data_IF_464602849227
#
_entry.id   IF_464602849227
#
_cell.length_a   1.000
_cell.length_b   1.000
_cell.length_c   1.000
_cell.angle_alpha   90.00
_cell.angle_beta   90.00
_cell.angle_gamma   90.00
#
_symmetry.space_group_name_H-M   'P 1'
#
loop_
_entity.id
_entity.type
_entity.pdbx_description
1 polymer ?
#
# COMPACT_ATOMS: atom_id res chain seq x y z
N UNK A 1 -2.84 28.72 15.06
CA UNK A 1 -1.83 29.43 13.76
C UNK A 1 -0.33 28.23 14.01
N UNK A 2 -0.60 27.52 13.76
CA UNK A 2 0.96 27.07 13.08
C UNK A 2 0.46 25.68 11.78
N UNK A 3 0.11 26.39 10.52
CA UNK A 3 0.48 25.18 9.47
C UNK A 3 1.42 24.52 9.68
N UNK A 4 2.05 23.83 9.70
CA UNK A 4 3.68 23.32 9.31
C UNK A 4 3.21 22.24 7.82
N UNK A 5 3.35 23.51 6.47
CA UNK A 5 3.43 23.00 5.45
C UNK A 5 4.48 21.27 5.62
N UNK A 6 4.51 20.21 5.63
CA UNK A 6 5.21 19.23 4.67
C UNK A 6 5.66 19.43 3.47
N UNK A 7 6.80 20.16 3.28
CA UNK A 7 7.54 20.36 2.09
C UNK A 7 7.72 18.98 1.68
N UNK A 8 6.93 18.10 0.65
CA UNK A 8 7.24 17.17 0.12
C UNK A 8 9.01 17.36 -1.17
N UNK A 9 10.27 17.12 -0.38
CA UNK A 9 11.12 17.21 -0.76
C UNK A 9 10.79 15.91 -1.89
N UNK A 10 11.16 16.60 -3.60
CA UNK A 10 11.39 15.81 -4.54
C UNK A 10 12.85 14.54 -4.20
N UNK A 11 12.57 13.27 -3.47
CA UNK A 11 13.98 12.68 -3.21
C UNK A 11 14.64 12.65 -4.68
N UNK A 12 15.42 13.34 -5.18
CA UNK A 12 16.81 13.05 -6.36
C UNK A 12 18.09 12.51 -5.40
N UNK A 13 17.96 11.07 -5.87
CA UNK A 13 18.44 9.51 -5.89
C UNK A 13 19.70 9.89 -6.15
N UNK A 14 20.56 10.12 -5.59
CA UNK A 14 22.48 10.34 -5.36
C UNK A 14 22.69 8.84 -6.25
N UNK A 15 23.20 8.87 -7.15
CA UNK A 15 23.41 7.49 -7.47
C UNK A 15 24.68 6.90 -7.58
N UNK A 16 25.30 7.21 -6.62
CA UNK A 16 26.40 6.65 -5.60
C UNK A 16 26.43 5.07 -5.25
N UNK A 17 25.27 5.28 -3.77
CA UNK A 17 25.43 4.02 -2.92
C UNK A 17 25.03 2.88 -3.75
N UNK A 18 24.06 3.22 -4.82
CA UNK A 18 22.84 1.75 -4.81
C UNK A 18 23.47 0.72 -5.67
N UNK A 19 24.11 0.63 -5.81
CA UNK A 19 24.63 -0.81 -6.55
C UNK A 19 24.78 -1.80 -5.33
N UNK A 20 25.30 -1.49 -4.31
CA UNK A 20 25.63 -2.44 -3.20
C UNK A 20 24.53 -2.94 -2.67
N UNK A 21 23.25 -2.09 -2.67
CA UNK A 21 22.03 -2.99 -1.78
C UNK A 21 21.43 -3.91 -2.70
N UNK A 22 21.39 -3.50 -4.29
CA UNK A 22 20.20 -4.20 -4.71
C UNK A 22 20.92 -5.51 -5.00
N UNK A 23 22.56 -5.38 -4.86
CA UNK A 23 22.84 -7.61 -4.64
C UNK A 23 22.64 -8.25 -3.32
N UNK A 24 21.67 -7.52 -2.33
CA UNK A 24 21.71 -8.09 -1.29
C UNK A 24 21.11 -9.38 -1.91
N UNK A 25 21.14 -10.85 -1.73
CA UNK A 25 20.16 -12.15 -2.67
C UNK A 25 18.72 -12.01 -1.56
N UNK A 26 18.85 -11.66 -0.68
CA UNK A 26 17.35 -11.15 -0.37
C UNK A 26 16.26 -10.93 -0.86
N UNK A 27 16.97 -9.27 -1.19
CA UNK A 27 16.07 -8.23 -1.80
C UNK A 27 15.68 -8.58 -3.38
N UNK A 28 17.40 -8.88 -3.99
CA UNK A 28 16.87 -9.02 -5.20
C UNK A 28 16.07 -10.57 -5.99
N UNK A 29 16.42 -11.22 -4.81
CA UNK A 29 14.38 -12.32 -5.27
C UNK A 29 13.23 -11.53 -5.12
N UNK A 30 13.33 -10.82 -4.35
CA UNK A 30 11.62 -9.82 -4.31
C UNK A 30 11.71 -8.98 -5.23
N UNK A 31 12.42 -8.46 -5.32
CA UNK A 31 12.13 -7.45 -6.79
C UNK A 31 12.11 -8.26 -8.29
N UNK A 32 11.64 -9.12 -8.72
CA UNK A 32 11.84 -10.00 -9.82
C UNK A 32 10.50 -11.07 -9.63
N UNK A 33 9.74 -11.38 -8.68
CA UNK A 33 8.81 -12.86 -9.26
C UNK A 33 7.86 -11.55 -10.28
N UNK A 34 7.83 -11.91 -10.93
CA UNK A 34 6.57 -12.26 -12.33
C UNK A 34 5.66 -13.28 -11.60
N UNK A 35 4.80 -12.82 -11.68
CA UNK A 35 3.44 -13.37 -10.87
C UNK A 35 3.22 -13.70 -9.28
N UNK A 36 4.25 -12.84 -8.66
CA UNK A 36 3.59 -12.35 -7.74
C UNK A 36 1.95 -12.37 -7.31
N UNK A 37 1.24 -12.85 -6.11
CA UNK A 37 0.10 -12.73 -6.03
C UNK A 37 -0.81 -13.04 -7.43
N UNK A 38 -1.27 -13.95 -8.29
CA UNK A 38 -0.84 -13.77 -9.57
C UNK A 38 -3.01 -13.28 -9.64
N UNK A 39 -3.78 -14.35 -8.57
CA UNK A 39 -5.15 -13.78 -8.29
C UNK A 39 -5.09 -12.45 -8.27
N UNK A 40 -4.84 -11.90 -6.93
CA UNK A 40 -4.82 -10.62 -6.75
C UNK A 40 -4.43 -9.90 -7.98
N UNK A 41 -3.11 -9.83 -8.55
CA UNK A 41 -2.44 -9.01 -9.24
C UNK A 41 -3.56 -8.62 -11.10
N UNK A 42 -3.92 -10.15 -11.38
CA UNK A 42 -5.45 -10.17 -12.33
C UNK A 42 -5.99 -9.19 -11.91
N UNK A 43 -6.75 -9.55 -10.78
CA UNK A 43 -8.17 -9.03 -9.78
C UNK A 43 -7.93 -7.14 -10.50
N UNK A 44 -6.62 -6.97 -9.56
CA UNK A 44 -6.44 -5.43 -9.84
C UNK A 44 -5.92 -4.89 -11.22
N UNK A 45 -5.49 -5.58 -11.95
CA UNK A 45 -4.96 -5.10 -13.69
C UNK A 45 -5.74 -5.36 -14.32
N UNK A 46 -6.75 -6.11 -14.79
CA UNK A 46 -8.33 -6.71 -15.70
C UNK A 46 -9.23 -5.99 -15.13
N UNK A 47 -9.55 -5.62 -14.03
CA UNK A 47 -10.47 -4.63 -13.62
C UNK A 47 -10.57 -3.36 -13.73
N UNK A 48 -12.17 -2.74 -14.91
CA UNK A 48 -12.32 -1.17 -14.44
C UNK A 48 -12.53 -0.61 -13.42
N UNK A 49 -12.20 -0.03 -12.72
CA UNK A 49 -12.05 0.56 -11.07
C UNK A 49 -13.02 1.63 -11.24
N UNK A 50 -12.71 2.23 -12.34
CA UNK A 50 -13.70 3.70 -12.87
C UNK A 50 -12.91 4.90 -11.66
N UNK A 51 -11.13 4.62 -11.59
CA UNK A 51 -10.68 5.62 -10.37
C UNK A 51 -9.13 4.67 -10.24
N UNK A 52 -8.55 5.73 -9.70
CA UNK A 52 -7.26 5.25 -9.33
C UNK A 52 -7.40 4.24 -8.41
N UNK A 53 -6.15 3.39 -8.20
CA UNK A 53 -5.78 2.13 -7.49
C UNK A 53 -5.11 2.55 -6.33
N UNK A 54 -5.49 2.61 -5.45
CA UNK A 54 -4.50 2.59 -3.87
C UNK A 54 -4.07 1.48 -3.46
N UNK A 55 -2.45 0.99 -3.67
CA UNK A 55 -1.85 -0.20 -2.91
C UNK A 55 -1.05 0.30 -1.84
N UNK A 56 -2.23 0.26 -0.96
CA UNK A 56 -1.76 0.10 0.71
C UNK A 56 -0.75 -1.19 1.23
N UNK A 57 0.48 -0.51 1.61
CA UNK A 57 1.53 -1.74 1.87
C UNK A 57 2.15 -2.34 0.36
N UNK A 58 2.55 -1.66 -0.37
CA UNK A 58 3.31 -1.72 -1.46
C UNK A 58 4.30 -2.36 -1.77
N UNK A 59 5.02 -2.45 -0.37
CA UNK A 59 6.23 -2.70 -0.38
C UNK A 59 7.15 -2.82 -1.17
N UNK A 60 8.20 -3.86 -1.81
CA UNK A 60 8.96 -3.63 -2.91
C UNK A 60 8.44 -2.86 -4.29
N UNK A 61 7.06 -3.08 -4.52
CA UNK A 61 5.97 -2.33 -5.28
C UNK A 61 6.06 -3.52 -6.85
N UNK A 62 5.57 -4.71 -6.47
CA UNK A 62 5.81 -5.21 -7.07
C UNK A 62 3.95 -5.31 -7.96
N UNK A 63 3.23 -5.34 -6.87
CA UNK A 63 1.55 -5.20 -7.27
C UNK A 63 1.60 -4.19 -7.53
N UNK A 64 1.67 -2.80 -7.26
CA UNK A 64 1.86 -1.11 -8.03
C UNK A 64 2.55 -1.32 -9.33
N UNK A 65 3.69 -2.32 -9.60
CA UNK A 65 4.16 -2.15 -11.00
C UNK A 65 3.09 -3.04 -12.02
N UNK A 66 3.03 -3.92 -11.51
CA UNK A 66 2.12 -4.60 -12.64
C UNK A 66 0.64 -3.37 -12.30
N UNK A 67 -0.08 -3.20 -11.82
CA UNK A 67 -1.34 -2.16 -11.82
C UNK A 67 -0.80 -0.84 -12.55
N UNK A 68 0.22 -0.53 -12.54
CA UNK A 68 0.44 1.10 -13.16
C UNK A 68 0.82 0.49 -14.89
N UNK A 69 0.84 -0.71 -15.51
CA UNK A 69 0.48 -1.06 -16.81
C UNK A 69 -1.00 -0.44 -17.27
N UNK A 70 -2.10 -0.21 -16.73
CA UNK A 70 -2.83 0.04 -16.91
C UNK A 70 -4.03 1.33 -16.18
N UNK A 71 -3.29 1.24 -14.59
CA UNK A 71 -4.32 2.39 -13.37
C UNK A 71 -3.10 2.87 -13.01
N UNK A 72 -3.62 4.29 -13.06
CA UNK A 72 -3.01 5.55 -11.76
C UNK A 72 -3.12 5.08 -10.59
N UNK A 73 -2.16 5.17 -9.74
CA UNK A 73 -1.41 3.77 -8.67
C UNK A 73 -0.94 5.41 -7.29
N UNK A 74 -1.82 5.05 -6.54
CA UNK A 74 -1.34 5.29 -5.34
C UNK A 74 -0.49 4.52 -4.50
N UNK A 75 0.64 4.40 -4.08
CA UNK A 75 1.62 3.40 -3.53
C UNK A 75 1.67 3.83 -2.27
N UNK A 76 1.31 3.11 -1.07
CA UNK A 76 1.66 3.78 0.48
C UNK A 76 2.53 2.55 0.89
N UNK A 77 3.57 2.98 1.08
CA UNK A 77 4.57 2.47 2.35
C UNK A 77 5.48 2.75 3.29
N UNK A 78 4.96 2.48 4.64
CA UNK A 78 5.82 3.46 5.82
C UNK A 78 7.50 3.12 6.01
N UNK A 79 8.25 2.17 5.19
CA UNK A 79 9.26 1.58 5.43
C UNK A 79 10.43 2.39 5.06
N UNK A 80 11.07 3.11 5.59
CA UNK A 80 11.85 3.71 4.66
C UNK A 80 12.79 2.87 4.05
N UNK A 81 13.21 1.84 4.41
CA UNK A 81 14.21 0.67 3.67
C UNK A 81 13.83 0.38 2.33
N UNK A 82 12.06 -0.19 2.38
CA UNK A 82 11.35 -0.35 1.53
C UNK A 82 11.11 0.82 0.28
N UNK A 83 10.86 2.26 0.71
CA UNK A 83 10.15 3.13 -0.02
C UNK A 83 11.96 3.29 -0.99
N UNK A 84 12.87 2.58 -1.02
CA UNK A 84 14.29 3.00 -2.01
C UNK A 84 14.26 2.16 -2.88
N UNK A 85 13.35 0.97 -2.75
CA UNK A 85 13.16 -0.02 -3.73
C UNK A 85 11.89 0.27 -4.87
N UNK A 86 10.85 0.36 -3.81
CA UNK A 86 9.88 1.07 -4.25
C UNK A 86 9.80 1.91 -5.25
N UNK A 87 10.70 3.30 -4.95
CA UNK A 87 10.76 4.35 -6.06
C UNK A 87 11.76 4.08 -6.89
N UNK A 88 12.58 2.77 -7.02
CA UNK A 88 13.46 2.55 -8.06
C UNK A 88 12.60 1.97 -8.95
N UNK A 89 11.76 0.75 -8.49
CA UNK A 89 10.98 -0.25 -9.46
C UNK A 89 10.39 0.60 -10.13
N UNK A 90 9.42 1.48 -9.66
CA UNK A 90 8.41 2.52 -9.97
C UNK A 90 8.88 3.82 -10.84
N UNK A 91 10.13 3.90 -10.84
CA UNK A 91 10.90 5.03 -11.33
C UNK A 91 10.74 5.56 -13.17
N UNK A 92 9.91 4.50 -13.75
CA UNK A 92 9.94 4.68 -15.14
C UNK A 92 8.27 4.77 -15.20
N UNK A 93 7.36 4.73 -14.30
CA UNK A 93 6.03 4.66 -14.29
C UNK A 93 5.29 5.75 -13.78
N UNK A 94 4.89 6.70 -14.61
CA UNK A 94 4.39 8.47 -14.69
C UNK A 94 3.46 8.32 -14.27
N UNK A 95 2.23 7.02 -13.91
CA UNK A 95 0.87 7.46 -13.52
C UNK A 95 1.26 6.97 -11.85
N UNK A 96 2.32 6.22 -11.45
CA UNK A 96 1.90 6.13 -9.94
C UNK A 96 2.70 7.30 -8.94
N UNK A 97 2.20 7.40 -7.96
CA UNK A 97 2.69 8.41 -6.74
C UNK A 97 2.92 7.08 -5.61
N UNK A 98 4.57 7.93 -5.13
CA UNK A 98 5.15 6.99 -3.94
C UNK A 98 4.41 8.06 -2.74
N UNK A 99 3.40 7.16 -2.02
CA UNK A 99 3.30 7.76 -0.77
C UNK A 99 4.16 7.26 0.31
N UNK A 100 5.06 8.04 1.19
CA UNK A 100 5.70 7.59 2.09
C UNK A 100 5.01 7.85 3.42
N UNK A 101 4.07 6.75 3.71
CA UNK A 101 3.63 6.90 4.81
C UNK A 101 2.76 5.39 5.16
N UNK A 102 2.23 5.34 6.17
CA UNK A 102 1.23 3.99 6.47
C UNK A 102 -0.22 5.03 6.72
N UNK A 103 -1.28 3.74 6.08
CA UNK A 103 -2.64 4.28 5.98
C UNK A 103 -3.15 3.52 7.63
N UNK A 104 -3.81 4.83 8.25
CA UNK A 104 -4.30 3.91 9.76
C UNK A 104 -5.98 4.51 9.88
N UNK A 105 -6.62 4.40 10.74
CA UNK A 105 -7.79 4.53 11.09
C UNK A 105 -7.91 6.12 11.29
N UNK A 106 -6.82 6.22 12.26
CA UNK A 106 -7.20 8.15 12.83
C UNK A 106 -5.72 9.11 13.01
N UNK A 107 -4.70 8.21 12.13
CA UNK A 107 -3.94 9.05 11.50
C UNK A 107 -2.65 9.04 12.60
N UNK A 108 -2.75 8.56 13.72
CA UNK A 108 -1.91 8.30 14.82
C UNK A 108 -0.68 7.64 14.38
N UNK A 109 0.13 8.47 14.76
CA UNK A 109 2.10 8.02 14.80
C UNK A 109 2.14 6.57 14.69
N UNK A 110 3.06 5.42 14.10
CA UNK A 110 3.04 4.04 14.46
C UNK A 110 4.37 3.97 14.08
N UNK A 111 5.01 2.94 15.10
CA UNK A 111 6.23 2.49 14.91
C UNK A 111 6.08 1.13 13.94
N UNK A 112 7.35 1.81 12.54
CA UNK A 112 7.55 0.86 11.77
C UNK A 112 8.70 0.08 11.61
N UNK A 113 8.75 -1.72 11.69
CA UNK A 113 9.94 -2.44 11.34
C UNK A 113 10.69 -1.74 10.24
N UNK A 114 11.59 -1.67 10.39
CA UNK A 114 12.74 -1.62 9.52
C UNK A 114 13.71 -2.86 8.71
N UNK A 115 13.29 -3.80 9.25
CA UNK A 115 13.50 -5.25 8.91
C UNK A 115 12.65 -5.50 7.59
N UNK A 116 13.36 -6.43 6.60
CA UNK A 116 12.55 -6.36 5.44
C UNK A 116 11.61 -7.73 5.69
N UNK A 117 11.91 -8.11 6.82
CA UNK A 117 10.67 -9.03 7.15
C UNK A 117 9.50 -8.58 7.97
N UNK A 118 8.62 -7.90 7.01
CA UNK A 118 7.21 -7.53 7.13
C UNK A 118 6.47 -7.91 8.70
N UNK A 119 6.93 -8.30 9.69
CA UNK A 119 5.88 -8.29 10.54
C UNK A 119 6.62 -6.67 11.62
N UNK A 120 5.64 -6.18 11.65
CA UNK A 120 5.64 -5.08 12.33
C UNK A 120 5.50 -4.94 13.92
N UNK A 121 6.75 -5.49 14.32
CA UNK A 121 7.52 -5.50 15.71
C UNK A 121 6.75 -3.79 15.93
N UNK A 122 6.55 -3.63 17.57
CA UNK A 122 6.41 -2.41 17.86
C UNK A 122 7.82 -1.54 18.49
N UNK A 123 8.86 -1.72 17.54
CA UNK A 123 10.15 -1.91 18.02
C UNK A 123 10.94 -0.61 16.74
N UNK A 124 10.39 -0.19 15.51
CA UNK A 124 11.33 0.17 15.09
C UNK A 124 11.21 2.12 15.06
N UNK A 125 11.83 2.59 13.72
CA UNK A 125 11.51 3.99 14.40
C UNK A 125 9.65 4.50 14.18
N UNK A 126 9.20 5.78 14.25
CA UNK A 126 8.48 6.44 13.77
C UNK A 126 8.02 6.37 12.48
N UNK A 127 7.04 5.53 11.73
CA UNK A 127 6.52 6.50 10.50
C UNK A 127 5.37 7.29 10.40
N UNK A 128 6.09 8.14 9.41
CA UNK A 128 4.75 8.94 8.80
C UNK A 128 3.03 7.78 9.11
N UNK A 129 2.27 8.70 9.03
CA UNK A 129 0.86 8.03 9.03
C UNK A 129 -0.10 9.00 8.15
N UNK A 130 -0.94 8.64 7.94
CA UNK A 130 -2.02 9.24 7.67
C UNK A 130 -3.49 8.60 7.64
N UNK A 131 -4.72 9.09 8.16
CA UNK A 131 -5.62 8.53 8.29
C UNK A 131 -6.31 8.60 7.59
N UNK A 132 -7.12 7.41 7.28
CA UNK A 132 -8.38 7.12 5.87
C UNK A 132 -8.75 8.97 5.25
N UNK A 133 -9.74 9.45 6.35
CA UNK A 133 -9.66 10.69 5.88
C UNK A 133 -9.22 11.67 5.11
N UNK A 134 -7.74 11.80 5.65
CA UNK A 134 -7.05 12.56 5.02
C UNK A 134 -6.26 12.18 3.75
N UNK A 135 -6.27 11.23 3.56
CA UNK A 135 -5.53 10.57 2.29
C UNK A 135 -6.99 10.87 1.53
N UNK A 136 -7.96 10.52 1.49
CA UNK A 136 -9.12 10.76 0.86
C UNK A 136 -9.00 12.32 0.21
N UNK A 137 -9.25 12.93 1.78
CA UNK A 137 -9.03 14.59 1.03
C UNK A 137 -8.07 14.84 0.22
N UNK A 138 -6.96 14.13 0.64
CA UNK A 138 -5.41 14.44 -0.20
C UNK A 138 -5.96 14.08 -1.73
N UNK A 139 -5.79 12.90 -1.93
CA UNK A 139 -5.83 11.83 -3.12
C UNK A 139 -7.04 11.51 -3.74
N UNK A 140 -8.30 11.80 -3.20
CA UNK A 140 -9.45 11.81 -3.85
C UNK A 140 -9.87 10.48 -3.73
N UNK A 141 -11.29 10.27 -4.06
CA UNK A 141 -11.62 8.79 -3.89
C UNK A 141 -11.00 7.54 -4.87
N UNK A 142 -10.26 6.34 -4.26
CA UNK A 142 -9.88 5.55 -5.07
C UNK A 142 -10.94 4.73 -5.71
N UNK A 143 -10.78 3.60 -7.24
CA UNK A 143 -12.07 2.95 -7.85
C UNK A 143 -12.24 1.55 -6.61
N UNK A 144 -10.43 1.20 -6.19
CA UNK A 144 -10.52 0.33 -5.23
C UNK A 144 -9.17 0.68 -4.82
N UNK A 145 -9.50 0.09 -3.08
CA UNK A 145 -7.82 0.06 -2.30
C UNK A 145 -7.41 -1.22 -2.22
N UNK A 146 -5.99 -1.56 -2.57
CA UNK A 146 -5.73 -2.82 -2.07
C UNK A 146 -5.25 -2.72 -0.74
N UNK A 147 -5.55 -3.55 0.48
CA UNK A 147 -5.06 -3.57 1.61
C UNK A 147 -4.50 -4.88 2.77
N UNK A 148 -3.07 -4.20 2.25
CA UNK A 148 -2.27 -5.87 2.92
C UNK A 148 -1.20 -4.81 3.47
N UNK A 149 -0.94 -4.77 4.85
CA UNK A 149 -0.29 -3.84 5.78
C UNK A 149 -0.19 -4.77 6.97
N UNK A 150 -0.29 -5.84 6.90
CA UNK A 150 0.57 -7.07 8.04
C UNK A 150 -0.25 -6.87 9.29
N UNK A 151 -1.25 -7.02 9.61
CA UNK A 151 -2.70 -6.83 10.57
C UNK A 151 -3.07 -5.87 10.88
N UNK A 152 -2.74 -4.73 9.91
CA UNK A 152 -3.78 -3.36 10.22
C UNK A 152 -4.74 -3.10 9.74
N UNK A 153 -5.36 -3.96 9.05
CA UNK A 153 -6.63 -4.09 8.11
C UNK A 153 -7.95 -3.79 8.97
N UNK A 154 -7.32 -4.58 10.02
CA UNK A 154 -8.41 -4.79 11.26
C UNK A 154 -9.16 -3.83 11.65
N UNK A 155 -8.15 -2.75 12.08
CA UNK A 155 -8.64 -1.41 12.24
C UNK A 155 -8.82 -0.27 11.26
N UNK A 156 -7.96 -0.16 10.05
CA UNK A 156 -8.02 0.48 8.80
C UNK A 156 -9.77 0.14 8.34
N UNK A 157 -10.36 -0.97 8.64
CA UNK A 157 -11.69 -1.83 7.92
C UNK A 157 -12.59 -0.84 9.07
N UNK A 158 -12.47 -0.16 10.16
CA UNK A 158 -13.16 0.56 10.61
C UNK A 158 -14.04 1.58 10.65
N UNK A 159 -12.98 2.21 9.72
CA UNK A 159 -12.89 3.32 9.32
C UNK A 159 -14.37 3.80 9.13
N UNK A 160 -15.28 4.67 9.07
CA UNK A 160 -16.88 5.10 8.17
C UNK A 160 -16.27 5.33 7.23
N UNK A 161 -15.38 5.98 6.65
CA UNK A 161 -14.89 7.09 5.51
C UNK A 161 -14.74 5.82 4.11
N UNK A 162 -14.64 5.01 4.67
CA UNK A 162 -14.59 3.59 3.46
C UNK A 162 -15.66 2.92 2.99
N UNK A 163 -17.10 3.13 3.80
CA UNK A 163 -18.24 3.43 3.42
C UNK A 163 -18.52 3.43 1.48
N UNK A 164 -18.78 2.46 1.05
CA UNK A 164 -19.06 2.93 -0.36
C UNK A 164 -18.16 2.58 -1.46
N UNK A 165 -16.92 2.45 -0.60
CA UNK A 165 -15.34 2.20 -1.65
C UNK A 165 -15.48 0.86 -1.64
N UNK A 166 -14.34 0.41 -2.85
CA UNK A 166 -14.26 -1.16 -3.04
C UNK A 166 -12.66 -1.53 -1.94
N UNK A 167 -12.79 -2.61 -1.61
CA UNK A 167 -11.28 -2.74 -1.11
C UNK A 167 -11.32 -4.06 -1.28
N UNK A 168 -9.93 -4.72 -1.73
CA UNK A 168 -8.78 -5.97 -2.01
C UNK A 168 -8.85 -6.05 -0.56
N UNK A 169 -8.99 -6.97 0.43
CA UNK A 169 -8.19 -7.11 1.88
C UNK A 169 -7.26 -8.18 1.52
N UNK A 170 -6.02 -8.11 2.18
CA UNK A 170 -5.25 -9.65 2.53
C UNK A 170 -5.80 -9.88 4.05
N UNK A 171 -6.24 -11.01 4.77
CA UNK A 171 -6.40 -11.35 6.13
C UNK A 171 -5.19 -11.72 6.26
N UNK A 172 -4.32 -11.13 7.67
CA UNK A 172 -3.35 -11.96 8.45
C UNK A 172 -4.26 -12.53 9.43
N UNK A 173 -5.34 -12.60 9.64
CA UNK A 173 -5.86 -13.34 10.66
C UNK A 173 -6.97 -14.16 9.97
N UNK A 174 -8.24 -14.62 10.78
CA UNK A 174 -9.56 -14.84 10.08
C UNK A 174 -10.30 -13.48 10.04
N UNK A 175 -11.24 -13.40 8.64
CA UNK A 175 -11.90 -12.55 8.02
C UNK A 175 -12.94 -11.95 9.53
N UNK A 176 -12.95 -11.03 9.56
CA UNK A 176 -13.78 -10.60 10.59
C UNK A 176 -15.05 -10.69 10.56
N UNK A 177 -15.98 -11.01 11.10
CA UNK A 177 -17.88 -10.92 11.04
C UNK A 177 -18.40 -9.83 10.96
N UNK A 178 -17.68 -8.62 11.37
CA UNK A 178 -18.62 -7.72 10.82
C UNK A 178 -18.42 -6.38 10.13
N UNK A 179 -18.58 -7.55 8.50
CA UNK A 179 -18.31 -6.86 7.48
C UNK A 179 -19.76 -6.34 6.31
N UNK A 180 -20.48 -5.82 7.34
CA UNK A 180 -22.31 -5.65 6.75
C UNK A 180 -22.36 -4.23 5.99
N UNK A 181 -21.69 -3.72 5.48
CA UNK A 181 -21.30 -2.31 5.10
C UNK A 181 -21.07 -3.13 3.22
N UNK A 182 -20.36 -4.66 3.15
CA UNK A 182 -19.83 -4.86 1.86
C UNK A 182 -20.56 -6.33 1.53
N UNK A 183 -20.58 -6.48 0.14
CA UNK A 183 -20.77 -8.23 -0.39
C UNK A 183 -19.14 -8.27 -0.34
N UNK A 184 -19.44 -9.94 0.21
CA UNK A 184 -18.08 -10.56 0.31
C UNK A 184 -17.54 -11.52 -0.63
N UNK A 185 -16.69 -11.14 -1.70
CA UNK A 185 -15.85 -12.29 -2.41
C UNK A 185 -14.93 -12.96 -1.90
N UNK A 186 -14.67 -13.92 -1.81
CA UNK A 186 -13.23 -15.00 -1.17
C UNK A 186 -12.38 -14.68 -2.93
N UNK A 187 -11.43 -14.29 -3.28
CA UNK A 187 -10.43 -14.44 -3.99
C UNK A 187 -9.64 -15.74 -4.18
N UNK A 188 -9.01 -16.21 -3.06
CA UNK A 188 -8.37 -16.94 -2.68
C UNK A 188 -8.23 -17.25 -0.97
N UNK A 189 -7.43 -17.67 -0.62
CA UNK A 189 -7.38 -18.52 1.30
C UNK A 189 -7.57 -17.19 1.51
N UNK A 190 -6.77 -16.20 1.46
CA UNK A 190 -6.40 -14.70 2.24
C UNK A 190 -6.67 -13.77 1.98
N UNK A 191 -7.23 -13.59 0.97
CA UNK A 191 -7.50 -12.67 -0.36
C UNK A 191 -9.18 -11.96 0.05
N UNK A 192 -9.71 -11.05 -0.26
CA UNK A 192 -11.38 -11.07 -0.31
C UNK A 192 -10.93 -9.68 -1.10
N UNK A 193 -12.21 -9.53 -1.74
CA UNK A 193 -12.76 -8.57 -2.46
C UNK A 193 -14.01 -8.16 -1.62
N UNK A 194 -14.27 -6.95 -1.06
CA UNK A 194 -15.15 -6.35 -0.66
C UNK A 194 -15.69 -5.44 -1.53
N UNK A 195 -17.38 -5.68 -1.72
CA UNK A 195 -17.67 -4.53 -2.62
C UNK A 195 -18.92 -3.94 -2.11
N UNK A 196 -19.34 -2.28 -2.11
CA UNK A 196 -20.68 -2.12 -1.57
C UNK A 196 -21.69 -2.51 -1.44
N UNK A 197 -22.12 -2.79 -0.53
CA UNK A 197 -23.90 -2.96 -0.83
C UNK A 197 -24.86 -1.89 -1.54
#
# INVERSE_FOLDING_TARGET
MFGRLLAFATFEVKRCRFTRLIHHPRVAKRIHPHGFEPVVTRCLVDTDWGGPVWDVGSNVGNIAYEIAQRHKVFAFEPNLNLLYYLGYKLKDCPNVTVVPCALTLDGKPMQCSIEPNFSLPNTGPMAATLSVDDALKKFGRPGVIKLDIEGGEYEVIKSPSLTGLKLLVEWHREVPTALDRWNIKPLDATHTLLTPK
#
